data_IF_872094637554
#
_entry.id   IF_872094637554
#
_cell.length_a   1.000
_cell.length_b   1.000
_cell.length_c   1.000
_cell.angle_alpha   90.00
_cell.angle_beta   90.00
_cell.angle_gamma   90.00
#
_symmetry.space_group_name_H-M   'P 1'
#
loop_
_entity.id
_entity.type
_entity.pdbx_description
1 polymer ?
#
# COMPACT_ATOMS: atom_id res chain seq x y z
N UNK A 1 2.87 15.05 1.01
CA UNK A 1 2.67 13.40 0.77
C UNK A 1 1.98 13.02 1.79
N UNK A 2 1.13 11.76 1.20
CA UNK A 2 0.63 10.74 2.16
C UNK A 2 1.13 9.04 1.69
N UNK A 3 1.49 8.87 2.84
CA UNK A 3 1.68 7.36 2.71
C UNK A 3 0.90 6.14 3.73
N UNK A 4 0.01 5.38 2.95
CA UNK A 4 -1.07 4.63 3.90
C UNK A 4 -0.96 3.56 3.77
N UNK A 5 -0.87 3.10 4.57
CA UNK A 5 -0.37 1.39 5.03
C UNK A 5 -1.61 0.48 4.97
N UNK A 6 -2.22 -0.84 4.56
CA UNK A 6 -3.40 -0.74 4.55
C UNK A 6 -4.97 0.04 4.67
N UNK A 7 -5.26 1.10 3.90
CA UNK A 7 -6.22 1.78 3.85
C UNK A 7 -7.60 1.33 3.37
N UNK A 8 -8.56 1.47 3.75
CA UNK A 8 -9.74 1.18 3.76
C UNK A 8 -11.02 2.44 3.01
N UNK A 9 -11.54 1.79 2.21
CA UNK A 9 -12.36 2.66 1.13
C UNK A 9 -13.57 3.17 1.65
N UNK A 10 -14.18 2.58 3.17
CA UNK A 10 -15.27 3.30 3.96
C UNK A 10 -15.00 2.42 4.96
N UNK A 11 -15.50 2.79 6.46
CA UNK A 11 -15.27 2.36 7.59
C UNK A 11 -16.69 1.72 7.67
N UNK A 12 -17.78 1.87 7.11
CA UNK A 12 -18.90 0.61 7.36
C UNK A 12 -18.70 -0.13 6.11
N UNK A 13 -18.06 -0.25 5.89
CA UNK A 13 -17.83 -1.43 4.57
C UNK A 13 -16.84 -2.64 5.30
N UNK A 14 -15.62 -1.78 6.02
CA UNK A 14 -15.10 -2.95 6.44
C UNK A 14 -15.65 -3.45 7.83
N UNK A 15 -16.54 -2.71 8.46
CA UNK A 15 -16.99 -3.36 9.60
C UNK A 15 -18.44 -4.31 9.10
N UNK A 16 -18.64 -4.38 7.94
CA UNK A 16 -19.89 -4.98 7.54
C UNK A 16 -19.08 -6.24 7.06
N UNK A 17 -18.06 -6.17 6.37
CA UNK A 17 -16.89 -7.35 5.81
C UNK A 17 -16.28 -8.23 7.42
N UNK A 18 -15.86 -7.59 8.32
CA UNK A 18 -16.01 -8.05 9.54
C UNK A 18 -16.49 -8.72 10.35
N UNK A 19 -17.90 -8.37 10.26
CA UNK A 19 -19.00 -9.05 10.68
C UNK A 19 -19.91 -9.91 10.13
N UNK A 20 -19.59 -10.12 8.57
CA UNK A 20 -19.71 -11.31 7.72
C UNK A 20 -18.65 -12.47 8.05
N UNK A 21 -17.34 -11.99 8.30
CA UNK A 21 -16.31 -12.77 8.26
C UNK A 21 -16.63 -13.46 9.31
N UNK A 22 -16.86 -12.54 10.40
CA UNK A 22 -17.23 -13.77 12.04
C UNK A 22 -18.47 -14.62 11.73
N UNK A 23 -19.39 -14.27 11.10
CA UNK A 23 -20.44 -14.74 10.94
C UNK A 23 -20.08 -16.16 10.33
N UNK A 24 -18.93 -16.51 9.49
CA UNK A 24 -18.85 -17.39 8.26
C UNK A 24 -17.88 -18.21 9.37
N UNK A 25 -16.70 -17.61 9.92
CA UNK A 25 -16.36 -18.44 10.91
C UNK A 25 -17.14 -19.22 11.88
N UNK A 26 -17.77 -18.94 12.45
CA UNK A 26 -18.73 -19.14 13.79
C UNK A 26 -19.52 -20.22 13.14
N UNK A 27 -20.09 -19.77 11.58
CA UNK A 27 -21.17 -21.17 10.87
C UNK A 27 -20.32 -22.48 10.66
N UNK A 28 -18.66 -22.75 10.93
CA UNK A 28 -18.09 -23.68 10.39
C UNK A 28 -17.20 -24.38 11.68
N UNK A 29 -17.82 -23.36 13.05
CA UNK A 29 -17.04 -24.08 13.99
C UNK A 29 -18.36 -25.36 14.64
N UNK A 30 -19.04 -25.76 13.77
CA UNK A 30 -20.02 -26.52 13.95
C UNK A 30 -20.92 -26.71 14.86
N UNK A 31 -21.44 -25.56 15.36
CA UNK A 31 -22.72 -25.01 16.48
C UNK A 31 -23.86 -25.42 15.80
N UNK A 32 -24.42 -26.17 16.51
CA UNK A 32 -26.31 -26.67 16.14
C UNK A 32 -26.44 -24.53 15.84
N UNK A 33 -27.18 -24.13 15.05
CA UNK A 33 -27.90 -22.92 15.29
C UNK A 33 -27.41 -22.18 13.95
N UNK A 34 -26.09 -21.89 14.26
CA UNK A 34 -25.47 -20.81 13.81
C UNK A 34 -25.26 -20.64 12.09
N UNK A 35 -25.74 -21.89 11.70
CA UNK A 35 -25.52 -21.77 10.28
C UNK A 35 -26.97 -21.29 9.76
N UNK A 36 -27.72 -21.04 10.55
CA UNK A 36 -29.23 -21.00 9.86
C UNK A 36 -29.44 -19.17 10.47
N UNK A 37 -28.09 -18.24 11.11
CA UNK A 37 -28.19 -16.85 11.35
C UNK A 37 -28.69 -16.15 9.83
N UNK A 38 -29.78 -15.27 10.06
CA UNK A 38 -30.47 -14.49 8.80
C UNK A 38 -29.46 -13.94 8.59
N UNK A 39 -28.87 -13.23 7.11
CA UNK A 39 -28.45 -12.55 6.94
C UNK A 39 -28.74 -11.04 7.48
N UNK A 40 -29.59 -10.81 8.39
CA UNK A 40 -30.23 -9.45 9.05
C UNK A 40 -29.14 -9.18 9.94
N UNK A 41 -28.91 -10.22 10.69
CA UNK A 41 -27.45 -9.91 11.54
C UNK A 41 -26.53 -8.98 11.35
N UNK A 42 -25.71 -8.86 9.98
CA UNK A 42 -24.80 -7.79 9.60
C UNK A 42 -25.22 -6.63 9.61
N UNK A 43 -26.15 -5.92 9.37
CA UNK A 43 -26.69 -4.81 9.54
C UNK A 43 -27.23 -4.48 11.06
N UNK A 44 -27.87 -5.66 11.46
CA UNK A 44 -27.60 -5.25 13.16
C UNK A 44 -26.54 -5.12 13.81
N UNK A 45 -25.61 -5.75 13.21
CA UNK A 45 -23.95 -5.77 14.29
C UNK A 45 -23.77 -4.40 13.52
N UNK A 46 -23.71 -3.77 12.15
CA UNK A 46 -23.38 -2.55 12.06
C UNK A 46 -24.12 -1.47 12.60
N UNK A 47 -25.35 -1.56 13.31
CA UNK A 47 -25.85 -0.46 13.41
C UNK A 47 -25.93 -0.75 15.37
N UNK A 48 -25.80 -1.73 15.99
CA UNK A 48 -24.80 -1.54 16.95
C UNK A 48 -23.64 -1.09 17.34
N UNK A 49 -22.48 -0.90 16.79
CA UNK A 49 -21.22 -0.65 16.25
C UNK A 49 -21.66 0.80 16.03
N UNK A 50 -22.29 1.37 15.25
CA UNK A 50 -22.31 2.42 14.70
C UNK A 50 -22.56 3.17 16.46
N UNK A 51 -23.88 2.87 16.65
CA UNK A 51 -24.60 3.15 18.09
C UNK A 51 -23.17 3.50 19.24
N UNK A 52 -22.60 2.58 19.11
CA UNK A 52 -21.55 2.22 20.13
C UNK A 52 -20.33 3.91 20.03
N UNK A 53 -19.70 3.57 18.36
CA UNK A 53 -19.26 4.82 17.73
C UNK A 53 -19.89 5.97 18.31
N UNK A 54 -21.17 6.65 17.58
CA UNK A 54 -21.70 8.07 18.23
C UNK A 54 -21.27 7.63 19.77
N UNK A 55 -21.56 7.02 20.95
CA UNK A 55 -21.50 7.42 22.08
C UNK A 55 -19.95 7.63 22.30
N UNK A 56 -19.24 7.25 22.09
CA UNK A 56 -17.57 7.03 22.26
C UNK A 56 -16.93 8.10 21.66
N UNK A 57 -17.45 8.28 20.43
CA UNK A 57 -16.38 9.20 19.66
C UNK A 57 -17.02 10.23 18.72
N UNK A 58 -18.23 10.52 19.29
CA UNK A 58 -18.88 11.37 18.93
C UNK A 58 -18.86 11.53 17.18
N UNK A 59 -19.05 10.82 16.32
CA UNK A 59 -19.02 10.70 14.95
C UNK A 59 -19.88 9.47 14.53
N UNK A 60 -20.17 9.50 13.06
CA UNK A 60 -20.86 8.77 12.45
C UNK A 60 -20.04 7.99 11.65
N UNK A 61 -19.93 6.63 11.69
CA UNK A 61 -19.03 5.75 10.60
C UNK A 61 -19.35 5.95 8.97
N UNK A 62 -20.91 6.15 8.98
CA UNK A 62 -21.08 6.57 7.51
C UNK A 62 -20.54 8.06 6.96
N UNK A 63 -19.92 8.87 7.54
CA UNK A 63 -19.19 10.04 7.53
C UNK A 63 -17.54 9.54 6.94
N UNK A 64 -17.13 8.43 7.55
CA UNK A 64 -15.57 8.08 7.18
C UNK A 64 -15.64 7.27 5.65
N UNK A 65 -16.16 7.92 5.21
CA UNK A 65 -15.80 7.22 3.88
C UNK A 65 -14.61 8.11 2.99
N UNK A 66 -13.58 7.45 3.22
CA UNK A 66 -12.45 8.15 1.82
C UNK A 66 -12.86 7.91 0.90
N UNK A 67 -13.43 7.09 0.06
CA UNK A 67 -13.51 6.75 -1.62
C UNK A 67 -14.62 7.92 -1.82
N UNK A 68 -15.32 8.42 -0.70
CA UNK A 68 -16.38 9.45 -1.58
C UNK A 68 -15.67 10.72 -1.55
N UNK A 69 -14.39 11.16 -0.75
CA UNK A 69 -13.60 12.16 -0.56
C UNK A 69 -12.28 12.47 -1.71
N UNK A 70 -11.91 10.84 -1.55
CA UNK A 70 -10.08 11.19 -2.54
C UNK A 70 -10.01 11.52 -4.30
N UNK A 71 -11.40 11.77 -4.91
CA UNK A 71 -11.40 12.62 -6.12
C UNK A 71 -11.24 13.37 -6.53
N UNK A 72 -11.12 14.19 -5.01
CA UNK A 72 -10.72 15.83 -4.93
C UNK A 72 -9.50 16.29 -4.18
N UNK A 73 -8.36 15.02 -4.06
CA UNK A 73 -7.23 15.19 -3.11
C UNK A 73 -6.39 15.46 -4.33
N UNK A 74 -5.60 16.18 -4.11
CA UNK A 74 -4.55 16.14 -5.25
C UNK A 74 -3.08 15.90 -4.73
N UNK A 75 -2.84 15.93 -3.37
CA UNK A 75 -1.49 15.45 -2.54
C UNK A 75 -0.83 13.84 -2.94
N UNK A 76 0.27 13.83 -3.51
CA UNK A 76 0.57 12.44 -3.85
C UNK A 76 0.59 11.87 -3.08
N UNK A 77 0.35 10.33 -3.01
CA UNK A 77 0.06 9.26 -2.07
C UNK A 77 0.93 7.85 -2.97
N UNK A 78 1.21 7.12 -1.61
CA UNK A 78 1.78 6.11 -1.63
C UNK A 78 0.54 4.92 -1.12
N UNK A 79 0.32 3.92 -1.24
CA UNK A 79 -0.48 2.76 -0.92
C UNK A 79 -0.34 1.72 -0.48
N UNK A 80 -0.08 1.46 0.48
CA UNK A 80 0.47 -0.07 0.74
C UNK A 80 -0.54 -0.71 1.06
N UNK A 81 -0.28 -2.15 0.86
CA UNK A 81 -1.52 -3.39 1.03
C UNK A 81 -0.87 -4.58 0.84
N UNK A 82 -0.77 -5.39 2.17
CA UNK A 82 -0.78 -7.02 2.22
C UNK A 82 -1.49 -7.95 1.91
N UNK A 83 -1.35 -8.66 0.70
CA UNK A 83 -2.20 -9.67 -0.02
C UNK A 83 -3.43 -10.20 0.64
N UNK A 84 -2.99 -10.59 1.93
CA UNK A 84 -3.68 -11.68 2.79
C UNK A 84 -4.13 -10.74 4.09
N UNK A 85 -4.57 -9.44 3.49
CA UNK A 85 -4.99 -8.90 4.50
C UNK A 85 -6.45 -9.18 5.13
N UNK A 86 -6.74 -10.03 6.41
CA UNK A 86 -7.76 -10.25 6.65
C UNK A 86 -8.72 -9.57 7.38
N UNK A 87 -8.02 -8.19 8.05
CA UNK A 87 -8.79 -7.45 8.42
C UNK A 87 -9.54 -5.62 7.27
N UNK A 88 -8.96 -5.71 6.50
CA UNK A 88 -9.13 -5.19 5.18
C UNK A 88 -8.58 -5.82 4.22
N UNK A 89 -9.77 -6.09 3.29
CA UNK A 89 -9.38 -6.49 2.23
C UNK A 89 -8.86 -5.65 1.29
N UNK A 90 -7.96 -6.27 0.15
CA UNK A 90 -6.89 -5.27 -0.47
C UNK A 90 -7.77 -4.83 -2.09
N UNK A 91 -8.57 -5.10 -2.05
CA UNK A 91 -10.03 -4.60 -3.06
C UNK A 91 -9.65 -2.98 -2.55
N UNK A 92 -9.96 -2.52 -1.42
CA UNK A 92 -9.95 -1.58 -0.74
C UNK A 92 -8.93 -0.42 -1.33
N UNK A 93 -7.75 -0.09 -1.37
CA UNK A 93 -6.93 -0.15 -1.49
C UNK A 93 -6.82 0.15 -3.09
N UNK A 94 -7.31 -1.08 -4.06
CA UNK A 94 -7.46 -0.40 -5.20
C UNK A 94 -8.70 0.07 -5.52
N UNK A 95 -9.64 0.69 -5.31
CA UNK A 95 -10.90 1.44 -4.95
C UNK A 95 -10.33 2.68 -4.95
N UNK A 96 -9.72 3.25 -3.51
CA UNK A 96 -8.79 4.22 -3.44
C UNK A 96 -7.93 4.95 -4.58
N UNK A 97 -7.37 3.74 -5.22
CA UNK A 97 -6.29 3.87 -6.27
C UNK A 97 -7.04 4.54 -7.26
N UNK A 98 -7.82 3.96 -7.64
CA UNK A 98 -8.51 4.09 -8.89
C UNK A 98 -9.51 5.07 -9.41
N UNK A 99 -10.36 5.61 -7.86
CA UNK A 99 -10.68 6.59 -7.99
C UNK A 99 -9.67 8.12 -7.06
N UNK A 100 -9.09 7.90 -7.03
CA UNK A 100 -8.07 8.80 -6.27
C UNK A 100 -7.63 10.27 -7.46
N UNK A 101 -7.81 11.47 -6.82
CA UNK A 101 -7.64 12.59 -7.92
C UNK A 101 -5.80 12.60 -8.09
N UNK A 102 -5.17 12.58 -7.63
CA UNK A 102 -3.92 12.87 -7.41
C UNK A 102 -3.13 12.18 -7.82
N UNK A 103 -1.87 12.22 -7.80
CA UNK A 103 -0.67 11.10 -8.30
C UNK A 103 -0.99 9.82 -6.70
N UNK A 104 -0.52 9.02 -7.17
CA UNK A 104 -1.33 7.57 -7.18
C UNK A 104 -0.61 6.64 -6.80
N UNK A 105 0.57 5.81 -6.04
CA UNK A 105 1.07 4.49 -6.09
C UNK A 105 0.41 3.17 -5.68
N UNK A 106 0.37 2.16 -5.90
CA UNK A 106 -0.29 0.96 -5.06
C UNK A 106 0.78 0.14 -5.10
N UNK A 107 1.09 -0.06 -3.84
CA UNK A 107 2.18 -1.37 -3.33
C UNK A 107 1.28 -2.34 -3.17
N UNK A 108 1.42 -3.86 -3.60
CA UNK A 108 0.95 -4.73 -2.62
C UNK A 108 2.18 -5.92 -2.57
N UNK A 109 2.26 -6.06 -0.90
CA UNK A 109 3.45 -7.04 -1.13
C UNK A 109 2.45 -8.40 0.05
N UNK A 110 3.68 -9.43 0.02
CA UNK A 110 2.97 -10.72 0.80
C UNK A 110 3.27 -9.99 2.35
N UNK A 111 1.97 -10.87 3.29
CA UNK A 111 1.37 -10.59 4.04
C UNK A 111 0.12 -10.33 4.69
N UNK A 112 -0.07 -10.31 5.71
CA UNK A 112 -1.67 -9.88 6.23
C UNK A 112 -1.97 -8.67 6.98
N UNK A 113 -2.38 -7.82 7.60
CA UNK A 113 -2.84 -6.67 7.86
C UNK A 113 -1.41 -6.21 8.82
N UNK A 114 -1.15 -7.60 10.00
CA UNK A 114 -0.33 -7.40 11.00
C UNK A 114 1.58 -7.82 10.42
N UNK A 115 1.44 -8.42 9.53
CA UNK A 115 2.88 -8.77 8.96
C UNK A 115 3.88 -7.87 9.04
N UNK A 116 5.31 -7.78 9.79
CA UNK A 116 6.52 -7.43 9.44
C UNK A 116 6.21 -6.70 7.74
N UNK A 117 6.74 -5.30 7.69
CA UNK A 117 6.52 -4.74 6.54
C UNK A 117 8.30 -5.57 5.92
N UNK A 118 8.40 -5.70 4.82
CA UNK A 118 9.53 -6.00 3.99
C UNK A 118 11.12 -4.69 3.61
N UNK A 119 11.67 -4.84 3.68
CA UNK A 119 12.82 -3.90 3.15
C UNK A 119 12.53 -3.10 1.87
N UNK A 120 11.80 -3.55 0.95
CA UNK A 120 11.77 -3.12 -0.35
C UNK A 120 10.45 -2.21 -0.13
N UNK A 121 9.28 -2.51 0.55
CA UNK A 121 8.40 -1.33 0.85
C UNK A 121 8.66 -0.46 1.60
N UNK A 122 9.45 -0.58 3.11
CA UNK A 122 10.11 0.35 4.09
C UNK A 122 10.79 1.30 2.76
N UNK A 123 11.77 0.70 2.24
CA UNK A 123 12.99 1.69 1.37
C UNK A 123 11.89 2.72 -0.05
N UNK A 124 11.09 1.91 -0.08
CA UNK A 124 9.94 2.55 -1.52
C UNK A 124 9.25 4.13 -0.37
N UNK A 125 8.81 3.64 0.56
CA UNK A 125 7.90 4.60 1.67
C UNK A 125 9.03 5.41 1.66
N UNK A 126 9.94 5.09 2.01
CA UNK A 126 11.42 6.25 2.32
C UNK A 126 11.42 7.00 1.27
N UNK A 127 12.11 6.83 0.13
CA UNK A 127 12.32 7.10 -1.27
C UNK A 127 10.90 8.10 -1.70
N UNK A 128 10.01 7.80 -1.64
CA UNK A 128 9.01 8.50 -2.14
C UNK A 128 8.77 9.89 -0.90
N UNK A 129 9.13 9.73 0.80
CA UNK A 129 9.02 10.80 1.06
C UNK A 129 10.42 11.67 1.48
N UNK A 130 11.59 11.44 0.90
CA UNK A 130 12.51 11.88 0.53
C UNK A 130 12.19 12.83 -0.22
N UNK A 131 11.73 12.40 -1.62
CA UNK A 131 11.33 12.96 -2.94
C UNK A 131 10.38 14.25 -2.83
N UNK A 132 9.82 13.76 -1.80
CA UNK A 132 8.83 14.90 -1.79
C UNK A 132 8.64 15.96 -0.21
N UNK A 133 9.35 15.81 0.45
CA UNK A 133 9.56 16.59 1.67
C UNK A 133 11.37 16.77 1.92
N UNK A 134 11.89 16.43 1.33
CA UNK A 134 13.16 17.46 1.26
C UNK A 134 13.30 18.70 0.82
N UNK A 135 13.46 19.97 1.12
CA UNK A 135 13.42 21.21 0.83
C UNK A 135 14.79 21.14 0.03
N UNK A 136 15.08 21.30 -1.00
CA UNK A 136 16.12 21.44 -2.56
C UNK A 136 16.42 22.97 -1.72
N UNK A 137 17.76 23.41 -1.33
CA UNK A 137 18.05 24.95 -1.66
C UNK A 137 18.25 25.52 -3.17
N UNK A 138 18.07 24.57 -4.28
CA UNK A 138 17.96 25.31 -5.64
C UNK A 138 16.18 24.69 -6.14
N UNK A 139 15.41 24.66 -6.50
CA UNK A 139 14.18 24.53 -7.47
C UNK A 139 13.16 23.32 -7.64
N UNK A 140 12.53 23.16 -6.69
CA UNK A 140 12.20 21.91 -6.31
C UNK A 140 11.34 21.07 -7.30
N UNK A 141 11.54 19.61 -7.26
CA UNK A 141 11.10 18.53 -8.50
C UNK A 141 9.55 18.38 -8.10
N UNK A 142 8.84 19.28 -7.08
CA UNK A 142 7.40 18.87 -6.39
C UNK A 142 6.64 19.38 -7.58
N UNK A 143 6.88 20.20 -8.27
CA UNK A 143 5.96 21.18 -9.67
C UNK A 143 6.22 19.51 -10.61
N UNK A 144 7.59 18.83 -10.67
CA UNK A 144 7.31 17.83 -11.33
C UNK A 144 7.21 16.60 -10.98
N UNK A 145 6.89 15.99 -9.76
CA UNK A 145 5.83 14.88 -9.32
C UNK A 145 4.35 15.55 -9.25
N UNK A 146 3.94 16.66 -9.12
CA UNK A 146 2.63 16.99 -9.53
C UNK A 146 2.11 17.27 -10.43
N UNK A 147 2.93 16.87 -11.32
CA UNK A 147 2.50 17.56 -12.71
C UNK A 147 3.05 15.94 -13.86
N UNK A 148 3.97 15.27 -13.23
CA UNK A 148 4.50 14.13 -14.25
C UNK A 148 3.63 13.01 -14.07
N UNK A 149 3.08 12.88 -15.64
CA UNK A 149 2.73 11.44 -15.31
C UNK A 149 2.58 10.41 -15.22
N UNK A 150 2.03 8.91 -15.10
CA UNK A 150 2.24 8.06 -14.30
C UNK A 150 3.71 7.31 -14.48
N UNK A 151 3.92 7.00 -16.22
CA UNK A 151 5.08 6.81 -16.62
C UNK A 151 6.61 7.14 -16.34
N UNK A 152 6.32 7.84 -15.18
CA UNK A 152 8.01 8.95 -14.27
C UNK A 152 8.55 8.43 -13.54
N UNK A 153 7.40 7.51 -12.75
CA UNK A 153 7.99 6.24 -11.22
C UNK A 153 8.93 5.45 -12.16
N UNK A 154 8.53 4.69 -13.09
CA UNK A 154 9.29 3.61 -14.15
C UNK A 154 10.18 4.43 -14.66
N UNK A 155 10.47 5.75 -15.10
CA UNK A 155 11.74 6.28 -15.53
C UNK A 155 12.70 6.41 -14.02
N UNK A 156 12.05 6.90 -12.94
CA UNK A 156 12.83 6.56 -11.65
C UNK A 156 13.39 5.43 -11.29
N UNK A 157 12.89 4.22 -11.75
CA UNK A 157 12.41 2.92 -11.40
C UNK A 157 13.75 2.30 -12.54
N UNK A 158 13.87 2.91 -13.79
CA UNK A 158 14.16 2.70 -15.13
C UNK A 158 15.92 2.84 -15.32
N UNK A 159 16.11 3.77 -14.51
CA UNK A 159 17.64 4.02 -14.71
C UNK A 159 18.66 2.74 -14.79
N UNK A 160 19.90 2.43 -15.79
CA UNK A 160 20.09 1.53 -16.04
C UNK A 160 21.33 0.95 -15.02
N UNK A 161 21.49 1.77 -14.07
CA UNK A 161 22.36 1.57 -12.57
C UNK A 161 22.00 0.60 -11.84
N UNK A 162 20.31 0.22 -11.67
CA UNK A 162 19.88 -0.94 -10.80
C UNK A 162 19.18 -2.12 -11.72
N UNK A 163 19.49 -2.01 -13.06
CA UNK A 163 19.12 -3.30 -13.79
C UNK A 163 20.48 -4.16 -14.18
N UNK A 164 20.98 -4.12 -13.82
CA UNK A 164 22.21 -5.21 -13.77
C UNK A 164 22.13 -6.24 -12.51
N UNK A 165 21.34 -5.61 -11.32
CA UNK A 165 21.13 -6.55 -10.49
C UNK A 165 19.64 -7.64 -10.96
N UNK A 166 19.20 -7.17 -11.70
CA UNK A 166 18.06 -8.06 -11.91
C UNK A 166 17.50 -8.28 -13.30
N UNK A 167 18.43 -9.20 -14.21
CA UNK A 167 18.06 -9.39 -15.53
C UNK A 167 16.38 -10.02 -15.14
N UNK A 168 14.96 -9.39 -15.26
CA UNK A 168 14.33 -9.80 -16.12
C UNK A 168 14.04 -9.52 -17.33
N UNK A 169 13.64 -10.19 -18.08
CA UNK A 169 13.77 -10.72 -19.76
C UNK A 169 12.41 -9.78 -19.79
N UNK A 170 12.05 -9.31 -20.82
CA UNK A 170 11.09 -8.27 -21.41
C UNK A 170 10.24 -9.26 -21.99
N UNK A 171 8.96 -10.01 -21.68
CA UNK A 171 8.23 -10.60 -22.26
C UNK A 171 6.69 -9.55 -22.03
N UNK A 172 5.91 -9.55 -23.30
CA UNK A 172 4.58 -8.94 -22.72
C UNK A 172 3.73 -9.87 -22.10
N UNK A 173 2.49 -9.61 -21.05
CA UNK A 173 1.15 -9.85 -20.84
C UNK A 173 1.67 -11.24 -20.09
N UNK A 174 1.43 -11.36 -18.63
CA UNK A 174 1.47 -12.77 -18.27
C UNK A 174 0.44 -12.31 -16.88
N UNK A 175 -0.60 -13.30 -16.87
CA UNK A 175 -1.30 -14.08 -15.57
C UNK A 175 -0.98 -14.67 -15.03
N UNK A 176 -0.83 -15.32 -13.62
CA UNK A 176 -0.84 -16.39 -13.26
C UNK A 176 0.06 -16.79 -11.80
N UNK A 177 -0.51 -17.49 -10.64
CA UNK A 177 0.09 -18.75 -10.30
C UNK A 177 1.47 -18.50 -9.18
N UNK A 178 0.87 -18.88 -7.95
CA UNK A 178 1.32 -19.27 -6.86
C UNK A 178 3.21 -20.00 -7.52
N UNK A 179 3.74 -20.01 -6.61
CA UNK A 179 5.56 -19.99 -6.84
C UNK A 179 5.90 -20.40 -5.57
N UNK A 180 6.09 -22.35 -4.86
CA UNK A 180 6.83 -22.66 -3.78
C UNK A 180 8.12 -22.39 -3.70
N UNK A 181 8.63 -22.20 -2.43
CA UNK A 181 9.84 -21.86 -1.87
C UNK A 181 10.76 -23.00 -1.35
N UNK A 182 11.42 -23.59 -2.77
CA UNK A 182 12.81 -24.22 -2.50
C UNK A 182 14.36 -23.59 -2.83
N UNK A 183 14.98 -23.43 -1.29
CA UNK A 183 16.00 -22.48 -1.08
C UNK A 183 17.42 -23.15 -1.98
N UNK A 184 18.29 -22.25 -1.65
CA UNK A 184 20.10 -22.82 -1.61
C UNK A 184 20.74 -21.44 -1.04
N UNK A 185 21.40 -21.69 -0.31
CA UNK A 185 22.31 -20.15 0.28
C UNK A 185 23.64 -20.64 -0.18
N UNK A 186 24.26 -18.57 -0.72
CA UNK A 186 25.33 -18.77 -1.41
C UNK A 186 25.95 -17.74 -0.38
N UNK A 187 27.14 -18.16 0.10
CA UNK A 187 28.26 -17.40 0.56
C UNK A 187 28.72 -16.96 0.82
N UNK A 188 29.38 -15.61 0.97
CA UNK A 188 30.38 -14.76 0.80
C UNK A 188 30.90 -13.62 1.99
N UNK A 189 32.18 -13.63 2.28
CA UNK A 189 32.76 -13.40 3.44
C UNK A 189 32.78 -11.63 2.74
N UNK A 190 32.23 -10.90 3.97
CA UNK A 190 32.62 -9.40 4.88
C UNK A 190 33.50 -8.47 3.32
N UNK A 191 32.87 -7.01 3.53
CA UNK A 191 32.71 -6.46 3.71
C UNK A 191 31.28 -5.26 3.26
N UNK A 192 30.77 -4.94 4.79
CA UNK A 192 30.06 -3.57 4.85
C UNK A 192 30.59 -2.14 4.61
N UNK A 193 30.24 -1.86 3.58
CA UNK A 193 30.20 -0.45 3.11
C UNK A 193 28.55 -0.28 2.54
N UNK A 194 27.94 0.73 3.15
CA UNK A 194 26.41 0.45 2.86
C UNK A 194 26.06 1.04 1.68
N UNK A 195 25.20 0.80 1.29
CA UNK A 195 24.46 0.96 0.06
C UNK A 195 24.37 2.17 -0.37
N UNK A 196 24.02 3.09 0.43
CA UNK A 196 23.92 4.34 0.75
C UNK A 196 25.32 5.37 -0.01
N UNK A 197 26.14 4.93 0.79
CA UNK A 197 27.56 5.64 -0.20
C UNK A 197 27.94 5.76 -1.86
N UNK A 198 27.15 4.36 -2.31
CA UNK A 198 26.80 4.56 -3.90
C UNK A 198 25.89 5.27 -4.40
N UNK A 199 24.79 5.21 -3.68
CA UNK A 199 23.57 5.90 -4.16
C UNK A 199 23.88 7.72 -4.28
N UNK A 200 24.35 7.91 -3.23
CA UNK A 200 25.12 9.43 -3.06
C UNK A 200 26.61 9.63 -4.40
N UNK A 201 27.01 8.64 -4.42
CA UNK A 201 28.05 8.92 -5.04
C UNK A 201 27.51 8.97 -6.96
N UNK A 202 26.62 8.37 -7.28
CA UNK A 202 25.44 8.14 -8.48
C UNK A 202 25.24 9.70 -8.62
N UNK A 203 24.81 10.32 -7.88
CA UNK A 203 24.03 11.96 -7.56
C UNK A 203 25.27 12.67 -8.08
N UNK A 204 25.94 12.32 -7.91
CA UNK A 204 27.13 13.74 -7.86
C UNK A 204 27.84 13.56 -9.16
N UNK A 205 27.69 12.65 -9.85
CA UNK A 205 28.43 12.49 -11.00
C UNK A 205 27.33 12.17 -12.12
N UNK A 206 25.84 12.63 -12.00
CA UNK A 206 25.41 13.14 -13.45
C UNK A 206 25.15 14.91 -13.31
N UNK A 207 25.58 15.45 -12.28
CA UNK A 207 25.35 17.01 -12.48
C UNK A 207 26.74 17.51 -12.38
N UNK A 208 26.95 18.17 -13.40
CA UNK A 208 28.28 19.03 -13.54
C UNK A 208 28.14 20.86 -12.35
N UNK A 209 26.87 20.94 -12.38
CA UNK A 209 26.60 22.02 -11.70
C UNK A 209 27.06 21.87 -9.91
N UNK A 210 27.08 20.44 -9.41
CA UNK A 210 28.02 20.26 -8.06
C UNK A 210 29.01 19.91 -7.83
N UNK A 211 30.00 21.07 -8.28
CA UNK A 211 31.45 20.92 -8.06
C UNK A 211 31.91 22.18 -7.12
#
# INVERSE_FOLDING_TARGET
>A
AMVCDSPFSSLEAVIAETAASGKQKLSESGVPGIRLMPDMLIPMAVAAIRRSILSQAAFDIREVNPLSKCGATLIPVLLGHGEDDDMVAPYHSQRLHDAYGGNTTLIRFAGSHNSERGDLFLGTVTAFLMALLRPTDDAHPAEALLYAQPSTLRGLMGRPALAESCRFTAGKGFQSAGVDVGGERCSHRGRTAGNLALLVKLCCLCNPAIR
#
